data_IF_753150352734
#
_entry.id   IF_753150352734
#
_cell.length_a   1.000
_cell.length_b   1.000
_cell.length_c   1.000
_cell.angle_alpha   90.00
_cell.angle_beta   90.00
_cell.angle_gamma   90.00
#
_symmetry.space_group_name_H-M   'P 1'
#
loop_
_entity.id
_entity.type
_entity.pdbx_description
1 polymer ?
#
# COMPACT_ATOMS: atom_id res chain seq x y z
N UNK A 1 22.99 -33.66 -7.56
CA UNK A 1 23.64 -33.66 -8.45
C UNK A 1 23.29 -32.12 -9.19
N UNK A 2 24.77 -31.13 -9.05
CA UNK A 2 24.12 -30.07 -9.66
C UNK A 2 25.74 -29.27 -10.24
N UNK A 3 25.97 -29.46 -11.05
CA UNK A 3 27.26 -28.40 -11.36
C UNK A 3 26.30 -27.62 -12.47
N UNK A 4 26.26 -26.07 -12.08
CA UNK A 4 26.42 -25.07 -13.08
C UNK A 4 27.25 -25.08 -14.02
N UNK A 5 27.14 -24.82 -15.58
CA UNK A 5 27.94 -24.11 -16.33
C UNK A 5 26.96 -22.85 -17.40
N UNK A 6 28.10 -21.88 -17.07
CA UNK A 6 27.30 -20.86 -18.04
C UNK A 6 28.14 -20.07 -19.41
N UNK A 7 27.92 -19.59 -20.12
CA UNK A 7 28.89 -18.93 -20.87
C UNK A 7 29.61 -17.66 -20.68
N UNK A 8 29.17 -17.23 -19.45
CA UNK A 8 29.48 -15.71 -18.89
C UNK A 8 29.95 -15.55 -17.44
N UNK A 9 30.66 -15.04 -17.22
CA UNK A 9 31.06 -14.65 -15.57
C UNK A 9 29.93 -13.94 -14.93
N UNK A 10 29.11 -13.15 -15.63
CA UNK A 10 27.82 -12.81 -14.60
C UNK A 10 26.92 -13.90 -14.86
N UNK A 11 26.35 -14.30 -13.94
CA UNK A 11 25.37 -15.47 -13.73
C UNK A 11 24.06 -14.62 -13.03
N UNK A 12 23.02 -14.46 -13.41
CA UNK A 12 21.67 -13.66 -13.06
C UNK A 12 20.37 -14.46 -12.79
N UNK A 13 20.48 -15.97 -13.12
CA UNK A 13 19.21 -17.36 -13.45
C UNK A 13 19.14 -18.13 -12.83
N UNK A 14 20.22 -18.30 -11.91
CA UNK A 14 20.73 -19.48 -11.15
C UNK A 14 20.08 -19.10 -9.61
N UNK A 15 19.62 -18.00 -8.58
CA UNK A 15 18.99 -17.67 -7.23
C UNK A 15 18.39 -16.06 -7.99
N UNK A 16 17.13 -16.45 -7.61
CA UNK A 16 16.25 -15.42 -7.95
C UNK A 16 16.63 -13.92 -7.38
N UNK A 17 16.45 -12.72 -8.09
CA UNK A 17 16.83 -11.62 -7.61
C UNK A 17 18.55 -11.45 -7.07
N UNK A 18 19.36 -12.46 -7.51
CA UNK A 18 21.34 -12.25 -7.09
C UNK A 18 21.66 -12.91 -8.38
N UNK A 19 22.92 -11.19 -8.59
CA UNK A 19 23.32 -11.43 -10.27
C UNK A 19 24.92 -11.42 -9.54
N UNK A 20 25.71 -13.08 -9.57
CA UNK A 20 26.56 -13.08 -9.28
C UNK A 20 27.55 -12.61 -10.54
N UNK A 21 28.89 -11.98 -10.18
CA UNK A 21 30.00 -11.41 -10.76
C UNK A 21 31.16 -12.08 -10.56
N UNK A 22 31.72 -13.32 -11.21
CA UNK A 22 32.73 -14.59 -11.10
C UNK A 22 33.86 -13.99 -10.63
N UNK A 23 34.88 -13.74 -10.66
CA UNK A 23 36.38 -12.99 -10.52
C UNK A 23 37.24 -13.92 -11.18
N UNK A 24 37.44 -14.73 -10.09
CA UNK A 24 38.45 -15.94 -10.15
C UNK A 24 38.19 -17.37 -9.50
N UNK A 25 38.16 -18.45 -10.03
CA UNK A 25 38.15 -19.55 -9.19
C UNK A 25 38.70 -19.94 -7.70
N UNK A 26 37.59 -20.27 -7.17
CA UNK A 26 37.67 -20.48 -5.52
C UNK A 26 38.86 -21.60 -5.20
N UNK A 27 38.97 -21.47 -3.78
CA UNK A 27 39.89 -23.10 -3.33
C UNK A 27 38.89 -24.19 -3.18
N UNK A 28 39.69 -25.22 -3.07
CA UNK A 28 38.48 -26.58 -2.93
C UNK A 28 37.48 -26.61 -1.59
N UNK A 29 37.46 -25.40 -0.98
CA UNK A 29 36.62 -25.62 0.40
C UNK A 29 35.27 -24.47 0.04
N UNK A 30 35.74 -23.83 -1.50
CA UNK A 30 34.66 -23.09 -1.70
C UNK A 30 34.21 -21.72 -1.55
N UNK A 31 33.47 -20.67 -1.41
CA UNK A 31 33.21 -19.70 -0.78
C UNK A 31 31.77 -19.22 -0.09
N UNK A 32 31.76 -18.77 0.46
CA UNK A 32 30.31 -18.52 1.80
C UNK A 32 29.49 -17.30 1.00
N UNK A 33 28.23 -16.89 0.58
CA UNK A 33 27.83 -16.26 0.14
C UNK A 33 26.27 -16.14 1.34
N UNK A 34 26.62 -15.00 1.92
CA UNK A 34 25.19 -14.69 2.44
C UNK A 34 24.53 -13.57 1.98
N UNK A 35 23.22 -13.94 1.93
CA UNK A 35 22.36 -12.63 1.81
C UNK A 35 21.66 -11.96 3.07
N UNK A 36 21.73 -11.22 3.60
CA UNK A 36 21.05 -10.15 4.55
C UNK A 36 19.72 -9.17 4.12
N UNK A 37 19.20 -8.93 4.45
CA UNK A 37 18.35 -7.87 4.55
C UNK A 37 19.03 -6.60 5.11
N UNK A 38 18.78 -5.53 4.00
CA UNK A 38 19.54 -4.21 4.61
C UNK A 38 18.11 -3.34 4.88
N UNK A 39 18.35 -3.39 6.44
CA UNK A 39 17.56 -2.98 7.46
C UNK A 39 18.18 -0.91 7.32
N UNK A 40 18.88 -0.86 7.85
CA UNK A 40 19.71 0.35 7.58
C UNK A 40 18.70 1.57 6.28
N UNK A 41 19.48 0.92 5.07
CA UNK A 41 18.37 1.51 3.95
C UNK A 41 16.97 1.88 3.95
N UNK A 42 15.67 0.81 4.95
CA UNK A 42 15.35 1.47 4.80
C UNK A 42 14.81 2.63 6.27
N UNK A 43 15.44 2.42 7.11
CA UNK A 43 15.51 3.39 8.29
C UNK A 43 16.15 4.93 7.70
N UNK A 44 16.97 4.71 6.95
CA UNK A 44 17.82 6.06 5.85
C UNK A 44 16.35 6.76 5.72
N UNK A 45 15.50 5.88 4.84
CA UNK A 45 14.85 6.81 4.37
C UNK A 45 13.47 6.85 4.63
N UNK A 46 13.02 6.61 6.01
CA UNK A 46 11.84 6.42 6.93
C UNK A 46 12.72 8.17 7.82
N UNK A 47 13.92 8.01 8.23
CA UNK A 47 14.24 9.50 8.21
C UNK A 47 14.44 10.45 7.93
N UNK A 48 14.83 10.51 6.70
CA UNK A 48 14.25 11.18 5.47
C UNK A 48 12.88 11.56 5.30
N UNK A 49 12.05 10.83 5.36
CA UNK A 49 10.41 11.04 5.11
C UNK A 49 9.82 12.14 6.74
N UNK A 50 10.46 11.69 7.67
CA UNK A 50 10.20 12.42 8.91
C UNK A 50 10.93 13.60 9.03
N UNK A 51 11.95 13.61 8.75
CA UNK A 51 12.70 14.59 8.31
C UNK A 51 11.88 15.43 7.46
N UNK A 52 11.32 15.46 6.42
CA UNK A 52 10.47 16.63 5.04
C UNK A 52 9.29 16.83 6.01
N UNK A 53 8.70 15.47 6.86
CA UNK A 53 7.09 15.50 7.49
C UNK A 53 7.07 16.74 8.77
N UNK A 54 8.39 16.89 9.55
CA UNK A 54 8.68 17.47 10.56
C UNK A 54 8.90 19.16 9.86
N UNK A 55 9.85 19.23 8.70
CA UNK A 55 9.71 20.55 8.25
C UNK A 55 8.82 21.13 7.79
N UNK A 56 7.92 20.52 7.36
CA UNK A 56 6.19 20.78 6.51
C UNK A 56 5.54 21.30 7.86
N UNK A 57 5.39 20.42 9.32
CA UNK A 57 4.60 20.75 9.83
C UNK A 57 5.26 22.28 10.97
N UNK A 58 6.64 22.72 11.12
CA UNK A 58 7.35 23.44 11.83
C UNK A 58 7.05 24.81 10.69
N UNK A 59 7.36 24.53 9.21
CA UNK A 59 6.60 25.82 8.57
C UNK A 59 5.30 25.95 8.87
N UNK A 60 4.35 25.22 8.85
CA UNK A 60 2.86 25.38 8.92
C UNK A 60 2.60 25.96 10.74
N UNK A 61 3.46 25.79 11.13
CA UNK A 61 3.01 26.34 12.68
C UNK A 61 3.72 27.76 12.56
N UNK A 62 4.93 27.99 11.76
CA UNK A 62 5.23 29.40 11.76
C UNK A 62 4.35 30.35 11.12
N UNK A 63 3.43 30.01 9.88
CA UNK A 63 2.90 30.46 9.48
C UNK A 63 1.42 30.87 10.00
N UNK A 64 0.84 29.62 10.78
CA UNK A 64 -0.52 30.06 10.94
C UNK A 64 -0.44 30.31 12.73
N UNK A 65 0.84 30.25 13.27
CA UNK A 65 0.84 30.35 14.87
C UNK A 65 0.97 31.91 15.10
N UNK A 66 1.14 31.62 17.09
CA UNK A 66 1.65 33.01 17.41
C UNK A 66 2.77 32.92 18.32
N UNK A 67 3.73 33.70 17.87
CA UNK A 67 4.78 33.60 18.65
C UNK A 67 5.04 34.63 19.54
N UNK A 68 4.63 33.61 21.29
CA UNK A 68 4.65 34.43 22.27
C UNK A 68 5.83 35.66 22.59
N UNK A 69 6.98 35.23 22.25
CA UNK A 69 8.24 35.66 22.13
C UNK A 69 8.28 36.91 21.88
N UNK A 70 8.14 37.29 19.71
CA UNK A 70 8.19 38.21 19.56
C UNK A 70 6.94 38.87 19.08
N UNK A 71 6.02 38.39 19.57
CA UNK A 71 4.23 39.02 19.74
C UNK A 71 4.08 38.58 18.57
N UNK A 72 4.14 38.70 17.59
CA UNK A 72 3.88 38.37 15.93
C UNK A 72 2.65 37.39 15.72
N UNK A 73 1.72 37.39 15.12
CA UNK A 73 1.59 36.69 14.26
C UNK A 73 1.89 36.13 12.84
N UNK A 74 1.84 34.81 12.49
CA UNK A 74 2.12 34.26 11.33
C UNK A 74 1.08 34.72 10.47
N UNK A 75 1.71 35.06 9.10
CA UNK A 75 0.81 35.51 8.38
C UNK A 75 -0.80 35.15 7.58
N UNK A 76 -0.37 33.64 7.91
CA UNK A 76 -1.96 32.99 7.90
C UNK A 76 -2.51 32.51 9.50
N UNK A 77 -1.91 33.15 10.03
CA UNK A 77 -3.32 33.18 11.89
C UNK A 77 -4.66 33.10 11.26
N UNK A 78 -5.75 31.72 11.88
CA UNK A 78 -6.55 31.96 11.93
C UNK A 78 -7.30 31.03 10.53
N UNK A 79 -6.15 30.82 9.29
CA UNK A 79 -6.53 30.19 8.05
C UNK A 79 -6.69 28.58 8.47
N UNK A 80 -8.15 28.23 8.14
CA UNK A 80 -8.57 27.03 8.21
C UNK A 80 -7.76 26.00 7.50
N UNK A 81 -7.77 26.48 5.98
CA UNK A 81 -7.30 25.38 4.97
C UNK A 81 -5.50 24.87 5.26
N UNK A 82 -4.83 25.75 5.56
CA UNK A 82 -3.72 25.22 6.05
C UNK A 82 -3.32 24.80 7.23
N UNK A 83 -4.32 24.49 7.96
CA UNK A 83 -4.58 23.82 9.51
C UNK A 83 -4.91 22.69 8.95
N UNK A 84 -5.99 22.40 8.20
CA UNK A 84 -6.80 21.29 7.68
C UNK A 84 -5.79 20.38 6.74
N UNK A 85 -5.14 20.96 5.80
CA UNK A 85 -3.97 19.81 4.70
C UNK A 85 -2.97 19.22 6.21
N UNK A 86 -2.15 20.05 7.28
CA UNK A 86 -1.36 19.57 8.00
C UNK A 86 -2.25 18.08 8.60
N UNK A 87 -3.57 18.86 9.18
CA UNK A 87 -4.46 17.23 9.92
C UNK A 87 -4.31 16.49 8.60
N UNK A 88 -4.83 16.55 7.40
CA UNK A 88 -4.98 15.15 6.05
C UNK A 88 -3.72 15.07 5.98
N UNK A 89 -2.40 15.56 5.89
CA UNK A 89 -1.04 14.97 5.80
C UNK A 89 -0.54 14.19 7.60
N UNK A 90 -1.17 14.35 8.12
CA UNK A 90 -1.21 13.65 9.54
C UNK A 90 -1.89 12.39 10.03
N UNK A 91 -2.94 12.57 9.24
CA UNK A 91 -3.95 11.49 9.30
C UNK A 91 -3.73 10.05 9.24
N UNK A 92 -2.91 9.86 8.12
CA UNK A 92 -2.33 8.74 7.55
C UNK A 92 -1.39 7.79 8.25
N UNK A 93 -0.64 8.54 9.36
CA UNK A 93 0.46 8.54 10.51
C UNK A 93 -0.51 7.85 11.77
N UNK A 94 -1.69 8.36 11.80
CA UNK A 94 -2.46 8.05 12.95
C UNK A 94 -3.47 7.07 13.08
N UNK A 95 -3.87 6.83 11.65
CA UNK A 95 -5.28 5.54 11.26
C UNK A 95 -4.15 4.34 11.39
N UNK A 96 -5.62 3.34 11.54
CA UNK A 96 -5.45 2.34 10.79
C UNK A 96 -5.04 2.16 9.28
N UNK A 97 -3.84 1.18 8.71
CA UNK A 97 -3.50 1.29 7.44
C UNK A 97 -4.88 0.50 6.68
N UNK A 98 -4.83 1.49 5.49
CA UNK A 98 -5.95 0.75 4.53
C UNK A 98 -5.44 -1.09 4.36
N UNK A 99 -6.57 -1.70 4.39
CA UNK A 99 -6.75 -2.97 3.24
C UNK A 99 -5.92 -4.21 4.70
N UNK A 100 -5.78 -3.65 5.58
CA UNK A 100 -5.55 -4.37 6.70
C UNK A 100 -5.93 -4.94 7.82
N UNK A 101 -6.27 -6.33 8.19
CA UNK A 101 -7.39 -6.81 8.99
C UNK A 101 -6.75 -7.80 10.37
N UNK A 102 -7.55 -6.98 11.65
CA UNK A 102 -7.29 -7.43 12.45
C UNK A 102 -6.64 -9.29 13.08
N UNK A 103 -5.86 -9.24 13.85
CA UNK A 103 -6.13 -11.07 13.47
C UNK A 103 -5.32 -11.58 12.67
N UNK A 104 -5.33 -11.09 11.27
CA UNK A 104 -4.63 -11.54 10.21
C UNK A 104 -3.03 -11.08 9.77
N UNK A 105 -3.38 -9.66 9.42
CA UNK A 105 -1.35 -8.92 9.91
C UNK A 105 -0.98 -8.61 11.43
N UNK A 106 -0.01 -8.77 11.43
CA UNK A 106 0.98 -8.46 12.26
C UNK A 106 0.81 -6.98 12.80
N UNK A 107 0.89 -6.23 12.15
CA UNK A 107 1.29 -4.96 12.23
C UNK A 107 -0.18 -4.01 11.67
N UNK A 108 -0.95 -2.74 12.05
CA UNK A 108 -1.93 -2.16 11.39
C UNK A 108 -1.77 -1.24 11.25
N UNK A 109 -0.79 -0.21 11.59
CA UNK A 109 -0.58 1.02 11.72
C UNK A 109 0.86 1.60 12.12
N UNK A 110 1.16 2.91 11.71
CA UNK A 110 2.50 2.94 11.84
C UNK A 110 3.25 3.20 13.44
N UNK A 111 2.52 3.67 13.87
CA UNK A 111 2.87 3.96 15.60
C UNK A 111 3.16 2.05 16.03
N UNK A 112 2.96 0.86 15.22
CA UNK A 112 3.26 -0.49 16.17
C UNK A 112 4.59 -0.92 15.30
N UNK A 113 5.00 -0.27 14.37
CA UNK A 113 6.58 -0.54 13.80
C UNK A 113 7.50 1.13 14.57
N UNK A 114 6.86 1.62 15.27
CA UNK A 114 7.89 2.61 16.01
C UNK A 114 7.88 4.12 15.55
N UNK A 115 6.49 4.47 14.65
CA UNK A 115 6.14 5.96 14.23
C UNK A 115 5.88 6.86 15.54
N UNK A 116 5.99 7.85 16.16
CA UNK A 116 5.49 8.04 17.05
C UNK A 116 5.19 9.98 16.99
N UNK A 117 4.05 9.99 17.00
CA UNK A 117 3.92 11.78 17.07
C UNK A 117 3.67 12.20 18.48
N UNK A 118 4.43 13.20 18.69
CA UNK A 118 4.74 13.61 19.88
C UNK A 118 3.28 15.34 20.15
N UNK A 119 3.31 15.66 20.81
CA UNK A 119 2.20 17.21 21.29
C UNK A 119 2.10 17.90 20.66
N UNK A 120 3.59 18.38 20.34
CA UNK A 120 3.94 19.03 18.94
C UNK A 120 3.37 18.74 17.61
N UNK A 121 2.92 17.58 17.36
CA UNK A 121 3.00 16.84 16.05
C UNK A 121 3.75 16.53 14.93
N UNK A 122 4.93 16.47 15.68
CA UNK A 122 6.34 16.46 15.25
C UNK A 122 6.66 14.50 15.15
N UNK A 123 7.06 13.68 14.32
CA UNK A 123 7.23 12.71 13.83
C UNK A 123 8.81 12.14 14.35
N UNK A 124 8.52 11.03 14.97
CA UNK A 124 10.19 9.93 15.33
C UNK A 124 9.59 8.91 15.06
N UNK A 125 11.33 8.45 14.74
CA UNK A 125 10.82 7.07 14.66
C UNK A 125 11.54 6.18 15.96
N UNK A 126 11.08 5.49 16.81
CA UNK A 126 11.60 4.61 17.99
C UNK A 126 12.12 3.67 17.00
N UNK A 127 13.86 3.76 17.30
CA UNK A 127 14.08 2.65 16.15
C UNK A 127 14.11 1.05 16.59
N UNK A 128 14.23 1.08 18.17
CA UNK A 128 14.31 -0.68 18.65
C UNK A 128 13.04 -1.28 18.65
N UNK A 129 11.96 -0.15 18.42
CA UNK A 129 10.57 -0.89 18.36
C UNK A 129 10.67 -1.37 16.73
N UNK A 130 10.92 -0.29 16.03
CA UNK A 130 10.98 -0.57 14.73
C UNK A 130 12.21 -1.93 14.04
N UNK A 131 13.10 -2.30 14.86
CA UNK A 131 13.87 -3.32 14.89
C UNK A 131 13.40 -4.48 15.37
N UNK A 132 12.59 -4.46 16.13
CA UNK A 132 11.61 -5.44 16.99
C UNK A 132 10.71 -5.96 15.84
N UNK A 133 9.82 -4.80 15.33
CA UNK A 133 8.68 -5.32 14.64
C UNK A 133 9.23 -5.31 13.07
N UNK A 134 10.60 -5.41 12.28
CA UNK A 134 11.11 -5.91 11.56
C UNK A 134 11.70 -7.54 11.62
N UNK A 135 11.84 -7.76 12.81
CA UNK A 135 12.71 -9.09 13.54
C UNK A 135 11.70 -10.27 13.63
N UNK A 136 10.33 -8.95 14.21
CA UNK A 136 8.54 -9.91 13.93
C UNK A 136 8.22 -10.56 12.51
N UNK A 137 8.09 -9.55 11.93
CA UNK A 137 7.38 -9.89 10.43
C UNK A 137 8.04 -8.68 9.57
N UNK A 138 9.14 -9.00 9.05
CA UNK A 138 9.90 -7.68 8.14
C UNK A 138 8.32 -7.51 7.12
N UNK A 139 7.75 -8.52 5.95
CA UNK A 139 7.16 -8.08 4.92
C UNK A 139 5.80 -7.71 5.80
N UNK A 140 5.32 -8.02 6.51
CA UNK A 140 4.13 -7.17 7.71
C UNK A 140 4.63 -5.70 7.95
N UNK A 141 5.95 -5.37 8.54
CA UNK A 141 6.60 -4.21 8.17
C UNK A 141 6.55 -3.36 7.17
N UNK A 142 7.25 -3.73 6.36
CA UNK A 142 7.59 -2.93 4.89
C UNK A 142 6.48 -2.97 4.57
N UNK A 143 5.02 -3.47 4.33
CA UNK A 143 3.65 -3.43 3.92
C UNK A 143 3.17 -2.29 4.55
N UNK A 144 2.93 -2.09 6.10
CA UNK A 144 2.73 -0.83 6.58
C UNK A 144 2.95 0.45 5.93
N UNK A 145 5.05 0.20 5.91
CA UNK A 145 5.45 1.24 5.30
C UNK A 145 4.50 1.92 3.75
N UNK A 146 5.03 0.94 2.69
CA UNK A 146 5.05 1.15 1.13
C UNK A 146 4.34 0.08 0.31
N UNK A 147 3.43 -0.55 1.02
CA UNK A 147 2.53 -1.67 -0.11
C UNK A 147 1.56 -0.53 -1.06
N UNK A 148 1.93 -0.52 -2.24
CA UNK A 148 0.97 0.30 -3.31
C UNK A 148 -0.37 -0.17 -3.97
N UNK A 149 -0.99 -0.53 -3.67
CA UNK A 149 -2.05 -1.18 -4.00
C UNK A 149 -2.09 -2.51 -3.70
N UNK A 150 -1.25 -3.64 -3.59
CA UNK A 150 -1.14 -5.00 -3.52
C UNK A 150 -2.35 -5.66 -2.85
N UNK A 151 -2.42 -6.82 -3.28
CA UNK A 151 -3.58 -7.46 -3.02
C UNK A 151 -3.45 -8.73 -2.86
N UNK A 152 -5.02 -9.52 -1.90
CA UNK A 152 -4.80 -10.75 -1.51
C UNK A 152 -6.30 -11.34 -1.75
N UNK A 153 -6.69 -12.72 -1.61
CA UNK A 153 -7.30 -13.24 -1.76
C UNK A 153 -8.04 -13.67 -0.62
N UNK A 154 -8.96 -14.60 -0.29
CA UNK A 154 -9.26 -15.24 0.35
C UNK A 154 -10.07 -16.46 0.38
N UNK A 155 -10.19 -16.61 -1.24
CA UNK A 155 -10.81 -17.79 -2.22
C UNK A 155 -9.44 -18.25 -3.05
N UNK A 156 -9.40 -19.16 -3.26
CA UNK A 156 -8.67 -19.82 -4.09
C UNK A 156 -9.29 -19.60 -5.93
N UNK A 157 -10.25 -19.40 -5.77
CA UNK A 157 -11.26 -18.99 -7.37
C UNK A 157 -11.33 -17.88 -7.64
N UNK A 158 -11.55 -16.95 -6.72
CA UNK A 158 -11.07 -15.33 -7.35
C UNK A 158 -9.67 -14.59 -6.47
N UNK A 159 -8.75 -14.19 -7.49
CA UNK A 159 -7.70 -14.10 -6.76
C UNK A 159 -7.42 -12.70 -7.41
N UNK A 160 -6.30 -11.97 -6.35
CA UNK A 160 -6.35 -10.61 -7.11
C UNK A 160 -5.06 -10.53 -8.01
N UNK A 161 -5.82 -9.88 -8.99
CA UNK A 161 -5.06 -10.20 -10.64
C UNK A 161 -4.17 -8.48 -10.40
N UNK A 162 -4.66 -7.58 -10.36
CA UNK A 162 -4.16 -5.86 -10.09
C UNK A 162 -5.02 -5.46 -9.36
N UNK A 163 -4.77 -3.75 -9.27
CA UNK A 163 -5.06 -2.36 -8.81
C UNK A 163 -4.73 -1.27 -9.31
N UNK A 164 -5.34 -0.17 -9.48
CA UNK A 164 -4.28 1.12 -10.38
C UNK A 164 -3.88 1.35 -9.08
N UNK A 165 -2.80 2.02 -8.74
CA UNK A 165 -2.23 3.12 -7.82
C UNK A 165 -2.91 4.33 -7.68
N UNK A 166 -3.44 4.73 -8.54
CA UNK A 166 -3.90 5.82 -8.68
C UNK A 166 -5.40 5.69 -8.52
N UNK A 167 -6.31 4.81 -8.81
CA UNK A 167 -7.77 5.08 -8.91
C UNK A 167 -8.09 3.93 -8.06
N UNK A 168 -7.73 2.66 -7.82
CA UNK A 168 -8.32 2.11 -6.76
C UNK A 168 -8.36 2.68 -5.55
N UNK A 169 -9.18 2.86 -4.52
CA UNK A 169 -8.73 2.40 -3.32
C UNK A 169 -8.70 1.24 -2.63
N UNK A 170 -7.48 2.22 -1.86
CA UNK A 170 -7.31 0.80 -0.47
C UNK A 170 -8.18 0.59 0.14
N UNK A 171 -8.29 -0.98 0.92
CA UNK A 171 -9.41 -1.48 1.67
C UNK A 171 -10.04 -2.82 1.41
N UNK A 172 -10.88 -3.32 1.94
CA UNK A 172 -11.62 -4.67 1.97
C UNK A 172 -12.68 -4.81 1.12
N UNK A 173 -12.49 -5.35 -0.44
CA UNK A 173 -13.56 -5.81 -0.67
C UNK A 173 -14.74 -6.74 -0.48
N UNK A 174 -15.65 -6.73 -0.78
CA UNK A 174 -16.57 -7.89 -0.57
C UNK A 174 -16.95 -8.21 -1.98
N UNK A 175 -16.34 -9.51 -2.84
CA UNK A 175 -16.58 -10.12 -3.91
C UNK A 175 -17.68 -11.22 -4.18
N UNK A 176 -18.79 -11.07 -5.30
CA UNK A 176 -19.62 -12.30 -5.37
C UNK A 176 -19.39 -12.77 -6.98
N UNK A 177 -19.01 -14.04 -7.29
CA UNK A 177 -19.07 -14.46 -8.56
C UNK A 177 -19.80 -15.73 -8.85
N UNK A 178 -20.41 -15.77 -10.01
CA UNK A 178 -20.90 -16.89 -9.79
C UNK A 178 -20.50 -17.34 -11.86
N UNK A 179 -19.91 -18.45 -12.13
CA UNK A 179 -19.51 -19.51 -13.13
C UNK A 179 -20.33 -20.64 -13.19
N UNK A 180 -20.92 -20.54 -14.52
CA UNK A 180 -21.79 -21.44 -15.30
C UNK A 180 -20.85 -21.84 -16.78
N UNK A 181 -20.88 -22.99 -17.35
CA UNK A 181 -20.40 -23.53 -18.32
C UNK A 181 -18.74 -23.05 -18.90
N UNK A 182 -17.88 -22.94 -17.85
CA UNK A 182 -16.66 -22.73 -18.00
C UNK A 182 -16.78 -20.79 -18.19
N UNK A 183 -17.75 -20.37 -18.09
CA UNK A 183 -18.23 -18.53 -17.87
C UNK A 183 -18.47 -17.94 -16.87
N UNK A 184 -17.89 -16.98 -16.73
CA UNK A 184 -18.81 -15.77 -15.87
C UNK A 184 -19.75 -14.91 -16.11
N UNK A 185 -20.73 -15.14 -15.05
CA UNK A 185 -22.49 -14.89 -15.68
C UNK A 185 -22.58 -14.01 -15.01
N UNK A 186 -22.13 -13.85 -13.71
CA UNK A 186 -21.96 -12.48 -13.04
C UNK A 186 -20.91 -12.51 -12.27
N UNK A 187 -20.73 -10.85 -11.88
CA UNK A 187 -19.55 -10.65 -10.90
C UNK A 187 -19.81 -8.92 -10.71
N UNK A 188 -19.89 -9.30 -8.79
CA UNK A 188 -20.05 -8.18 -8.14
C UNK A 188 -19.06 -8.04 -6.95
N UNK A 189 -18.57 -6.08 -6.90
CA UNK A 189 -17.93 -5.99 -6.24
C UNK A 189 -18.48 -4.85 -5.16
N UNK A 190 -18.24 -4.80 -3.54
CA UNK A 190 -18.33 -3.28 -3.21
C UNK A 190 -17.09 -3.53 -2.51
N UNK A 191 -16.78 -2.19 -1.53
CA UNK A 191 -15.55 -1.77 -0.61
C UNK A 191 -16.67 -2.45 0.81
N UNK A 192 -16.24 -3.20 2.00
CA UNK A 192 -16.52 -4.01 2.56
C UNK A 192 -17.60 -2.52 3.73
N UNK A 193 -16.64 -1.32 3.70
CA UNK A 193 -17.38 -0.26 4.31
C UNK A 193 -18.80 0.32 3.65
N UNK A 194 -19.20 -0.21 2.20
CA UNK A 194 -20.67 -0.18 1.91
C UNK A 194 -21.71 -0.75 1.78
N UNK A 195 -22.45 -0.56 1.73
CA UNK A 195 -23.87 -1.08 1.75
C UNK A 195 -24.35 -1.75 0.25
N UNK A 196 -23.38 -1.54 -0.80
CA UNK A 196 -24.36 -1.87 -2.11
C UNK A 196 -23.46 -2.12 -2.76
N UNK A 197 -23.80 -3.72 -3.73
CA UNK A 197 -23.05 -4.20 -4.37
C UNK A 197 -23.07 -3.47 -5.97
N UNK A 198 -21.76 -3.62 -6.88
CA UNK A 198 -21.64 -2.91 -8.12
C UNK A 198 -21.49 -4.49 -9.05
N UNK A 199 -22.41 -3.56 -10.11
CA UNK A 199 -21.74 -5.08 -11.54
C UNK A 199 -20.23 -4.59 -11.77
N UNK A 200 -19.19 -5.54 -11.68
CA UNK A 200 -17.94 -5.64 -12.23
C UNK A 200 -17.96 -5.85 -14.04
N UNK A 201 -17.12 -5.32 -14.76
CA UNK A 201 -16.88 -5.51 -16.21
C UNK A 201 -16.02 -7.12 -16.38
N UNK A 202 -16.65 -7.84 -17.38
CA UNK A 202 -16.12 -8.89 -18.14
C UNK A 202 -15.98 -8.95 -19.14
N UNK A 203 -15.88 -10.00 -20.06
CA UNK A 203 -16.02 -10.23 -21.36
C UNK A 203 -16.22 -12.16 -21.36
N UNK A 204 -16.46 -12.21 -22.62
CA UNK A 204 -17.25 -14.15 -22.64
C UNK A 204 -15.52 -14.71 -22.60
N UNK A 205 -14.80 -14.10 -23.37
CA UNK A 205 -13.35 -14.79 -23.49
C UNK A 205 -12.65 -14.41 -22.27
N UNK A 206 -12.62 -13.47 -21.49
CA UNK A 206 -11.68 -13.75 -20.16
C UNK A 206 -11.87 -13.77 -19.09
N UNK A 207 -11.10 -14.44 -18.34
CA UNK A 207 -11.60 -14.82 -16.80
C UNK A 207 -10.62 -13.89 -15.63
N UNK A 208 -10.79 -12.72 -16.51
CA UNK A 208 -10.85 -11.13 -15.50
C UNK A 208 -12.35 -10.54 -15.60
N UNK A 209 -12.32 -10.15 -13.96
CA UNK A 209 -13.11 -9.36 -13.69
C UNK A 209 -12.86 -7.79 -13.39
N UNK A 210 -13.20 -6.92 -13.92
CA UNK A 210 -12.26 -5.27 -13.97
C UNK A 210 -13.77 -4.45 -12.51
N UNK A 211 -13.60 -3.91 -11.75
CA UNK A 211 -14.81 -2.89 -11.38
C UNK A 211 -15.11 -1.98 -11.79
N UNK A 212 -15.72 -1.22 -11.25
CA UNK A 212 -16.61 0.00 -12.08
C UNK A 212 -15.14 0.89 -12.59
N UNK A 213 -15.15 1.57 -13.49
CA UNK A 213 -14.26 2.18 -14.39
C UNK A 213 -14.92 3.29 -14.75
N UNK A 214 -15.94 4.11 -14.39
CA UNK A 214 -16.46 5.13 -14.47
C UNK A 214 -15.88 6.06 -13.50
N UNK A 215 -15.45 7.21 -13.99
CA UNK A 215 -14.78 8.67 -13.64
C UNK A 215 -16.31 9.73 -13.55
N UNK A 216 -16.05 10.94 -12.99
CA UNK A 216 -17.00 11.84 -12.78
C UNK A 216 -16.33 12.85 -13.20
N UNK A 217 -16.62 14.44 -14.38
CA UNK A 217 -16.02 15.03 -14.99
C UNK A 217 -14.93 16.00 -14.65
N UNK A 218 -14.45 15.40 -13.24
CA UNK A 218 -13.15 15.74 -12.47
C UNK A 218 -12.27 14.63 -13.19
N UNK A 219 -12.54 13.81 -13.41
CA UNK A 219 -11.07 12.52 -13.84
C UNK A 219 -10.83 11.90 -12.50
N UNK A 220 -11.88 12.07 -11.75
CA UNK A 220 -12.02 11.23 -10.77
C UNK A 220 -12.74 9.72 -10.16
N UNK A 221 -12.52 8.58 -9.66
CA UNK A 221 -13.10 7.43 -9.76
C UNK A 221 -14.65 7.84 -9.04
N UNK A 222 -15.46 7.23 -9.70
CA UNK A 222 -16.40 7.49 -9.20
C UNK A 222 -17.09 6.63 -7.78
N UNK A 223 -16.19 5.09 -7.93
CA UNK A 223 -16.15 4.26 -6.95
C UNK A 223 -15.03 3.69 -6.45
N UNK A 224 -15.12 2.84 -4.84
CA UNK A 224 -13.72 2.70 -4.97
C UNK A 224 -12.91 1.50 -5.55
N UNK A 225 -13.60 0.81 -6.35
CA UNK A 225 -13.38 -0.67 -6.84
C UNK A 225 -12.75 0.23 -7.95
N UNK A 226 -12.26 1.10 -8.64
CA UNK A 226 -12.29 1.50 -9.81
C UNK A 226 -10.71 0.78 -10.26
N UNK A 227 -11.02 0.19 -11.70
CA UNK A 227 -9.53 -0.81 -12.09
C UNK A 227 -9.16 -1.44 -11.17
N UNK A 228 -9.74 -2.05 -10.17
CA UNK A 228 -9.82 -3.24 -9.46
C UNK A 228 -9.98 -4.49 -10.28
N UNK A 229 -8.87 -5.61 -10.95
CA UNK A 229 -8.79 -6.68 -11.63
C UNK A 229 -8.82 -8.24 -10.74
N UNK A 230 -9.26 -8.78 -10.91
CA UNK A 230 -9.43 -9.77 -10.43
C UNK A 230 -9.49 -11.34 -11.36
N UNK A 231 -8.80 -12.09 -10.98
CA UNK A 231 -8.54 -13.49 -11.90
C UNK A 231 -9.64 -14.67 -11.41
N UNK A 232 -10.84 -15.20 -12.32
CA UNK A 232 -11.06 -15.91 -11.73
C UNK A 232 -10.85 -17.35 -12.52
N UNK A 233 -11.23 -18.55 -11.57
CA UNK A 233 -10.42 -20.11 -12.07
C UNK A 233 -12.18 -20.54 -12.72
N UNK A 234 -12.09 -20.53 -14.29
CA UNK A 234 -13.36 -21.18 -14.67
C UNK A 234 -13.55 -22.68 -14.64
N UNK A 235 -12.76 -23.08 -14.78
CA UNK A 235 -12.33 -24.73 -14.24
C UNK A 235 -13.72 -25.35 -13.75
N UNK A 236 -14.30 -24.82 -12.38
CA UNK A 236 -15.53 -25.00 -11.73
C UNK A 236 -16.60 -24.01 -11.77
N UNK A 237 -17.82 -24.53 -12.14
CA UNK A 237 -19.22 -23.96 -12.16
C UNK A 237 -19.39 -23.83 -10.28
N UNK A 238 -20.08 -22.54 -9.83
CA UNK A 238 -20.35 -22.56 -8.48
C UNK A 238 -20.87 -20.99 -8.60
N UNK A 239 -21.34 -20.95 -7.49
CA UNK A 239 -21.66 -19.41 -6.85
C UNK A 239 -20.69 -19.06 -5.86
N UNK A 240 -20.14 -18.44 -6.09
CA UNK A 240 -18.99 -18.66 -5.02
C UNK A 240 -18.87 -16.68 -4.49
N UNK A 241 -19.26 -16.62 -3.02
CA UNK A 241 -18.82 -14.98 -2.11
C UNK A 241 -20.86 -15.33 -1.57
N UNK A 242 -21.33 -15.34 -0.90
CA UNK A 242 -22.83 -14.53 -0.14
C UNK A 242 -22.60 -12.89 0.18
N UNK A 243 -23.71 -12.78 0.60
CA UNK A 243 -24.13 -11.30 1.91
C UNK A 243 -23.50 -11.49 3.00
N UNK A 244 -23.44 -12.71 3.49
CA UNK A 244 -23.10 -12.89 4.75
C UNK A 244 -21.74 -13.41 4.72
N UNK A 245 -21.38 -14.32 3.70
CA UNK A 245 -19.76 -15.05 3.33
C UNK A 245 -19.33 -14.66 2.11
N UNK A 246 -18.74 -13.63 1.92
CA UNK A 246 -18.54 -12.71 0.59
C UNK A 246 -16.99 -13.79 0.60
N UNK A 247 -16.55 -13.29 -0.74
CA UNK A 247 -14.76 -13.73 -0.65
C UNK A 247 -14.46 -11.99 -0.99
N UNK A 248 -13.35 -12.39 -0.13
CA UNK A 248 -12.57 -10.49 0.72
C UNK A 248 -11.64 -10.68 -0.57
N UNK A 249 -11.39 -9.40 -0.93
CA UNK A 249 -10.35 -8.98 -1.53
C UNK A 249 -9.87 -8.19 -0.99
N UNK A 250 -8.32 -7.98 -0.65
CA UNK A 250 -7.82 -7.19 0.26
C UNK A 250 -6.76 -6.48 -0.75
N UNK A 251 -6.97 -5.08 -0.46
CA UNK A 251 -6.03 -3.50 -1.58
C UNK A 251 -5.33 -3.76 -0.33
N UNK A 252 -4.27 -3.35 -0.05
CA UNK A 252 -3.60 -2.59 0.71
C UNK A 252 -2.71 -1.25 0.39
N UNK A 253 -2.99 -0.51 1.09
CA UNK A 253 -1.66 0.49 1.17
C UNK A 253 -1.45 1.19 2.18
N UNK A 254 0.08 1.28 2.20
CA UNK A 254 0.85 1.74 3.42
C UNK A 254 0.55 3.40 3.39
N UNK A 255 0.91 3.70 4.58
CA UNK A 255 0.56 5.08 4.95
C UNK A 255 1.80 5.80 4.12
N UNK A 256 3.31 5.32 3.53
CA UNK A 256 3.82 6.50 2.49
C UNK A 256 3.02 6.72 1.72
N UNK A 257 2.48 5.75 0.34
CA UNK A 257 1.25 5.71 -0.12
C UNK A 257 -0.04 6.77 -0.02
N UNK A 258 -0.12 6.34 1.30
CA UNK A 258 -1.58 7.03 1.66
C UNK A 258 -1.48 9.05 2.52
N UNK A 259 -0.41 9.31 2.57
CA UNK A 259 0.27 10.90 2.54
C UNK A 259 0.50 11.28 0.74
N UNK A 260 0.98 10.56 -0.02
CA UNK A 260 1.25 10.86 -1.03
C UNK A 260 -0.14 11.32 -1.80
N UNK A 261 -0.95 10.56 -1.65
CA UNK A 261 -2.26 10.43 -2.28
C UNK A 261 -2.88 12.05 -1.74
N UNK A 262 -2.78 12.27 -0.35
CA UNK A 262 -2.83 13.72 0.09
C UNK A 262 -2.59 14.47 -0.37
N UNK A 263 -0.66 14.38 -0.74
CA UNK A 263 -0.34 15.63 -0.93
C UNK A 263 -0.68 15.95 -2.52
N UNK A 264 -0.78 15.09 -2.99
CA UNK A 264 -0.90 15.18 -4.70
C UNK A 264 -2.88 15.88 -4.92
N UNK A 265 -3.54 15.67 -3.84
CA UNK A 265 -4.84 16.08 -3.78
C UNK A 265 -4.98 17.51 -3.94
N UNK A 266 -4.07 17.49 -2.44
CA UNK A 266 -3.66 19.24 -2.45
C UNK A 266 -2.94 20.15 -3.22
N UNK A 267 -1.85 19.21 -3.97
CA UNK A 267 -1.41 19.88 -5.10
C UNK A 267 -1.92 20.03 -6.73
N UNK A 268 -3.25 19.32 -6.58
CA UNK A 268 -4.06 19.27 -7.57
C UNK A 268 -4.43 20.83 -7.88
N UNK A 269 -3.95 21.37 -8.92
CA UNK A 269 -4.56 22.69 -9.37
C UNK A 269 -6.10 22.68 -9.64
N UNK A 270 -6.73 22.39 -9.07
CA UNK A 270 -8.70 22.80 -9.29
C UNK A 270 -8.49 23.83 -10.49
N UNK A 271 -8.79 23.64 -11.60
CA UNK A 271 -9.46 24.83 -12.15
C UNK A 271 -10.69 25.64 -11.94
N UNK A 272 -10.32 26.14 -10.91
CA UNK A 272 -11.78 26.77 -10.50
C UNK A 272 -12.11 27.98 -11.49
#
# INVERSE_FOLDING_TARGET
DGYIRRSSNTVDDVIYGVTLHLHDVTDANGQEITLTRDIESVKEKLNSMISAYNLAVNYIKERTGYDDVSKVAGVLQGDYIVTDIGSQVRSPLISRTSGFIIDIDTFLMPAQIGLEIDSDGLLSLDANVFDEAIAEDYLGALAIIGADKTGSSTSDIVEFYGASSRYTTAGNYDVKVVVIGEEITSAKIKLSTESTYRDATFSADSNIITGDTTFNDNGDPVYPENSLQLSVDLSQDGTYGTDENPIIIRVKQGFTGAIEDVIDRVLKTTTG
#
